data_IF_985420048321
#
_entry.id   IF_985420048321
#
_cell.length_a   1.000
_cell.length_b   1.000
_cell.length_c   1.000
_cell.angle_alpha   90.00
_cell.angle_beta   90.00
_cell.angle_gamma   90.00
#
_symmetry.space_group_name_H-M   'P 1'
#
loop_
_entity.id
_entity.type
_entity.pdbx_description
1 polymer ?
#
# COMPACT_ATOMS: atom_id res chain seq x y z
N UNK A 1 0.60 17.22 7.09
CA UNK A 1 0.75 15.71 7.22
C UNK A 1 2.68 15.42 7.45
N UNK A 2 2.90 14.96 8.63
CA UNK A 2 4.01 14.88 9.06
C UNK A 2 5.13 14.13 7.46
N UNK A 3 6.07 14.20 7.57
CA UNK A 3 6.70 13.88 6.27
C UNK A 3 6.77 12.51 5.88
N UNK A 4 7.57 11.39 7.14
CA UNK A 4 8.02 10.16 7.28
C UNK A 4 6.17 9.55 7.02
N UNK A 5 5.12 9.95 7.96
CA UNK A 5 3.98 9.48 7.54
C UNK A 5 3.68 9.99 5.96
N UNK A 6 3.39 11.01 5.42
CA UNK A 6 3.41 11.18 4.00
C UNK A 6 4.03 10.06 3.00
N UNK A 7 5.14 10.13 3.36
CA UNK A 7 6.34 9.13 2.35
C UNK A 7 5.76 7.56 2.39
N UNK A 8 5.10 7.53 3.51
CA UNK A 8 4.94 5.72 3.69
C UNK A 8 3.32 5.68 2.93
N UNK A 9 2.50 6.62 3.29
CA UNK A 9 1.02 6.36 2.67
C UNK A 9 1.11 6.46 1.53
N UNK A 10 1.99 7.40 0.84
CA UNK A 10 1.88 7.93 -0.47
C UNK A 10 1.93 6.71 -1.57
N UNK A 11 3.17 5.77 -1.27
CA UNK A 11 3.15 4.48 -2.14
C UNK A 11 2.43 3.10 -1.89
N UNK A 12 1.54 3.10 -0.36
CA UNK A 12 0.37 2.74 -0.08
C UNK A 12 -0.81 2.98 -1.03
N UNK A 13 -0.93 4.18 -0.84
CA UNK A 13 -2.13 4.02 -1.68
C UNK A 13 -2.40 4.33 -2.80
N UNK A 14 -0.89 4.57 -3.88
CA UNK A 14 -0.98 3.76 -5.04
C UNK A 14 -0.77 1.62 -5.11
N UNK A 15 0.07 1.43 -4.51
CA UNK A 15 -0.43 0.29 -4.36
C UNK A 15 -2.41 -0.18 -4.13
N UNK A 16 -2.53 0.26 -3.17
CA UNK A 16 -3.73 0.04 -2.97
C UNK A 16 -4.78 0.63 -4.17
N UNK A 17 -4.70 1.53 -4.51
CA UNK A 17 -5.71 2.26 -5.63
C UNK A 17 -5.28 1.39 -6.77
N UNK A 18 -3.90 1.13 -7.15
CA UNK A 18 -4.02 -0.42 -8.28
C UNK A 18 -4.30 -1.66 -7.99
N UNK A 19 -4.96 -2.18 -6.83
CA UNK A 19 -4.96 -3.25 -6.36
C UNK A 19 -4.45 -4.51 -6.64
N UNK A 20 -3.11 -4.04 -6.94
CA UNK A 20 -1.94 -4.87 -7.13
C UNK A 20 -1.83 -5.99 -6.20
N UNK A 21 -1.79 -7.17 -6.77
CA UNK A 21 -1.63 -8.40 -6.11
C UNK A 21 -0.53 -8.93 -6.67
N UNK A 22 0.46 -9.83 -6.50
CA UNK A 22 1.69 -10.85 -5.99
C UNK A 22 1.14 -12.00 -6.90
N UNK A 23 1.62 -13.03 -7.52
CA UNK A 23 1.16 -14.53 -7.96
C UNK A 23 0.97 -15.25 -6.79
N UNK A 24 -0.27 -16.22 -6.39
CA UNK A 24 -0.67 -16.89 -5.72
C UNK A 24 0.33 -18.37 -5.93
N UNK A 25 1.45 -18.39 -5.31
CA UNK A 25 2.84 -18.95 -5.51
C UNK A 25 2.32 -20.26 -4.35
N UNK A 26 3.15 -21.85 -4.13
CA UNK A 26 2.55 -22.53 -3.02
C UNK A 26 3.65 -22.15 -1.95
N UNK A 27 4.24 -21.18 -1.79
CA UNK A 27 4.78 -20.47 -0.26
C UNK A 27 3.18 -19.71 -0.15
N UNK A 28 2.48 -18.83 -0.90
CA UNK A 28 1.52 -17.55 -0.95
C UNK A 28 0.33 -18.78 0.12
N UNK A 29 0.01 -20.06 -0.56
CA UNK A 29 -0.71 -20.79 -0.22
C UNK A 29 -0.35 -21.60 0.91
N UNK A 30 0.47 -21.99 1.33
CA UNK A 30 1.52 -22.38 2.68
C UNK A 30 1.28 -21.30 3.82
N UNK A 31 1.56 -20.20 3.56
CA UNK A 31 1.45 -18.75 4.51
C UNK A 31 -0.12 -18.90 4.54
N UNK A 32 -1.38 -18.84 3.77
CA UNK A 32 -2.44 -19.05 4.30
C UNK A 32 -3.12 -19.75 4.89
N UNK A 33 -2.46 -21.06 5.39
CA UNK A 33 -2.91 -21.89 6.06
C UNK A 33 -1.75 -22.07 7.56
N UNK A 34 -0.70 -21.08 7.34
CA UNK A 34 -0.06 -21.19 8.74
C UNK A 34 -0.08 -20.07 9.27
N UNK A 35 -0.75 -18.76 9.18
CA UNK A 35 -0.42 -17.46 9.79
C UNK A 35 -2.22 -16.91 10.22
N UNK A 36 -3.08 -17.75 9.66
CA UNK A 36 -4.72 -17.30 10.14
C UNK A 36 -4.66 -18.42 11.23
N UNK A 37 -5.71 -18.54 12.37
CA UNK A 37 -6.60 -19.56 12.94
C UNK A 37 -8.02 -20.17 12.30
N UNK A 38 -8.45 -19.62 11.47
CA UNK A 38 -9.60 -20.33 10.40
C UNK A 38 -9.32 -20.57 9.17
N UNK A 39 -10.00 -21.29 8.19
CA UNK A 39 -10.00 -21.78 6.73
C UNK A 39 -9.30 -19.95 6.32
N UNK A 40 -8.63 -20.11 4.89
CA UNK A 40 -8.39 -18.47 4.52
C UNK A 40 -9.72 -18.48 4.14
N UNK A 41 -10.43 -18.90 3.41
CA UNK A 41 -11.80 -18.82 2.64
C UNK A 41 -13.05 -18.35 3.99
N UNK A 42 -12.98 -18.80 5.27
CA UNK A 42 -13.88 -18.21 6.29
C UNK A 42 -13.79 -16.76 6.28
N UNK A 43 -12.41 -15.79 6.32
CA UNK A 43 -12.34 -15.10 7.01
C UNK A 43 -13.49 -14.04 6.52
N UNK A 44 -13.92 -12.88 7.62
CA UNK A 44 -15.00 -11.90 7.24
C UNK A 44 -13.69 -10.84 7.15
N UNK A 45 -13.28 -11.22 5.97
CA UNK A 45 -11.98 -9.53 5.73
C UNK A 45 -13.15 -8.30 5.81
N UNK A 46 -13.97 -7.97 5.43
CA UNK A 46 -15.17 -7.17 6.28
C UNK A 46 -15.04 -6.35 7.61
N UNK A 47 -14.76 -7.75 8.66
CA UNK A 47 -14.54 -7.30 9.97
C UNK A 47 -13.08 -7.32 10.46
N UNK A 48 -12.30 -7.57 9.37
CA UNK A 48 -11.30 -7.75 10.07
C UNK A 48 -10.27 -6.10 9.90
N UNK A 49 -10.96 -5.49 9.18
CA UNK A 49 -10.55 -3.84 9.06
C UNK A 49 -9.96 -3.65 10.18
N UNK A 50 -11.15 -3.65 11.16
CA UNK A 50 -11.02 -2.96 12.65
C UNK A 50 -10.10 -3.53 13.55
N UNK A 51 -9.64 -5.02 13.42
CA UNK A 51 -9.54 -5.91 13.97
C UNK A 51 -8.03 -5.66 14.20
N UNK A 52 -7.74 -5.54 15.60
CA UNK A 52 -6.22 -5.17 16.06
C UNK A 52 -6.04 -5.80 17.59
N UNK A 53 -5.05 -6.57 17.60
CA UNK A 53 -4.26 -7.05 18.88
C UNK A 53 -4.44 -6.13 20.15
N UNK A 54 -5.22 -6.60 21.08
CA UNK A 54 -5.61 -5.17 22.30
C UNK A 54 -4.09 -4.55 22.85
N UNK A 55 -2.96 -5.55 22.94
CA UNK A 55 -1.90 -5.51 23.10
C UNK A 55 -1.09 -4.62 22.69
N UNK A 56 -1.47 -4.75 21.07
CA UNK A 56 -0.24 -3.95 20.12
C UNK A 56 -1.00 -2.48 19.63
N UNK A 57 -2.47 -2.72 20.20
CA UNK A 57 -3.02 -1.26 19.73
C UNK A 57 -2.58 0.10 20.81
N UNK A 58 -1.36 0.79 20.56
CA UNK A 58 -0.93 1.81 21.22
C UNK A 58 -1.83 2.83 21.23
N UNK A 59 -2.56 3.24 19.87
CA UNK A 59 -3.64 4.32 19.81
C UNK A 59 -4.58 4.14 19.44
N UNK A 60 -5.66 3.90 19.88
CA UNK A 60 -7.11 3.42 19.84
C UNK A 60 -7.76 4.29 18.62
N UNK A 61 -8.35 3.73 18.11
CA UNK A 61 -9.39 4.75 16.81
C UNK A 61 -10.56 5.63 17.96
N UNK A 62 -10.46 6.53 17.76
CA UNK A 62 -12.24 7.59 18.14
C UNK A 62 -12.64 7.28 17.24
N UNK A 63 -14.06 6.55 17.94
CA UNK A 63 -15.58 6.52 17.39
C UNK A 63 -15.76 7.03 15.55
N UNK A 64 -15.43 8.71 15.70
CA UNK A 64 -15.62 9.71 14.40
C UNK A 64 -14.38 8.39 13.35
N UNK A 65 -13.41 8.33 13.86
CA UNK A 65 -12.98 7.75 12.79
C UNK A 65 -12.68 6.19 12.10
N UNK A 66 -13.55 5.70 13.16
CA UNK A 66 -14.33 4.15 12.59
C UNK A 66 -15.48 4.79 11.65
N UNK A 67 -16.23 5.56 11.90
CA UNK A 67 -17.10 6.21 10.81
C UNK A 67 -16.86 6.53 9.48
N UNK A 68 -15.59 7.05 9.53
CA UNK A 68 -15.58 7.75 8.41
C UNK A 68 -14.88 6.85 7.63
N UNK A 69 -14.02 5.86 8.16
CA UNK A 69 -13.25 4.76 7.25
C UNK A 69 -14.42 3.78 6.44
N UNK A 70 -15.57 3.42 7.81
CA UNK A 70 -16.53 2.52 6.82
C UNK A 70 -17.18 3.36 6.03
N UNK A 71 -17.56 4.71 5.90
CA UNK A 71 -18.21 5.58 4.71
C UNK A 71 -17.27 5.38 3.12
N UNK A 72 -15.72 5.73 3.74
CA UNK A 72 -14.60 6.31 2.95
C UNK A 72 -15.06 4.39 1.86
N UNK A 73 -14.71 3.24 3.06
CA UNK A 73 -14.85 1.82 2.50
C UNK A 73 -15.97 1.09 1.54
N UNK A 74 -16.90 1.75 2.15
CA UNK A 74 -18.47 0.74 2.19
C UNK A 74 -19.30 2.59 0.90
N UNK A 75 -19.29 3.04 0.34
CA UNK A 75 -19.70 3.76 -0.16
C UNK A 75 -18.63 4.65 -1.29
N UNK A 76 -17.64 5.26 -0.91
CA UNK A 76 -16.49 6.03 -1.92
C UNK A 76 -15.58 5.05 -2.21
N UNK A 77 -15.40 4.40 -1.94
CA UNK A 77 -14.48 3.09 -2.77
C UNK A 77 -15.33 2.55 -3.91
N UNK A 78 -16.33 1.90 -3.40
CA UNK A 78 -17.22 1.22 -4.91
C UNK A 78 -17.39 2.35 -5.88
N UNK A 79 -18.14 3.59 -5.51
CA UNK A 79 -17.75 5.02 -6.44
C UNK A 79 -16.84 5.20 -7.08
N UNK A 80 -15.29 5.13 -6.63
CA UNK A 80 -14.33 4.72 -7.36
C UNK A 80 -13.54 4.28 -8.05
N UNK A 81 -14.77 2.75 -8.32
CA UNK A 81 -14.32 1.64 -8.73
C UNK A 81 -15.04 1.60 -9.99
N UNK A 82 -16.13 2.34 -9.99
CA UNK A 82 -17.02 2.46 -11.36
C UNK A 82 -16.90 3.36 -12.11
N UNK A 83 -17.34 3.85 -12.77
CA UNK A 83 -17.52 5.14 -13.96
C UNK A 83 -18.40 6.22 -13.37
N UNK A 84 -18.09 7.30 -13.18
CA UNK A 84 -17.18 7.86 -13.34
C UNK A 84 -16.18 8.35 -12.71
N UNK A 85 -16.07 7.54 -11.14
CA UNK A 85 -15.17 7.67 -10.29
C UNK A 85 -13.87 6.58 -10.59
N UNK A 86 -13.99 6.33 -11.35
CA UNK A 86 -12.81 5.29 -12.12
C UNK A 86 -11.84 6.41 -12.35
N UNK A 87 -11.80 7.26 -13.22
CA UNK A 87 -11.42 8.35 -14.31
C UNK A 87 -10.43 9.28 -13.04
N UNK A 88 -11.16 9.41 -11.96
CA UNK A 88 -10.78 10.52 -10.64
C UNK A 88 -8.94 9.29 -9.92
N UNK A 89 -9.45 7.99 -9.86
CA UNK A 89 -8.88 6.97 -9.42
C UNK A 89 -7.26 6.69 -10.20
N UNK A 90 -7.84 6.83 -11.70
CA UNK A 90 -6.44 6.89 -12.29
C UNK A 90 -5.96 8.17 -12.07
N UNK A 91 -6.64 9.19 -12.54
CA UNK A 91 -5.75 10.87 -12.04
C UNK A 91 -5.09 10.78 -11.08
N UNK A 92 -5.43 10.00 -9.83
CA UNK A 92 -4.94 10.19 -8.61
C UNK A 92 -3.55 8.98 -8.66
N UNK A 93 -3.83 8.15 -9.23
CA UNK A 93 -2.68 7.04 -9.10
C UNK A 93 -1.81 7.65 -10.34
N UNK A 94 -1.88 8.48 -11.56
CA UNK A 94 -0.75 9.18 -12.12
C UNK A 94 -0.15 10.10 -11.21
N UNK A 95 -0.59 11.17 -10.17
CA UNK A 95 -0.05 12.05 -10.04
C UNK A 95 0.50 11.17 -8.21
N UNK A 96 0.07 10.08 -8.02
CA UNK A 96 0.78 9.56 -7.02
C UNK A 96 2.34 8.88 -7.34
N UNK A 97 2.26 8.08 -8.71
CA UNK A 97 3.44 8.13 -9.27
C UNK A 97 4.53 9.11 -9.67
N UNK A 98 4.43 10.30 -10.00
CA UNK A 98 4.89 11.22 -10.58
C UNK A 98 5.81 12.06 -9.04
N UNK A 99 5.06 12.03 -8.17
CA UNK A 99 5.39 12.26 -6.40
C UNK A 99 6.63 11.07 -6.33
N UNK A 100 5.98 9.95 -6.63
CA UNK A 100 7.52 8.76 -5.98
C UNK A 100 8.50 9.43 -6.76
N UNK A 101 8.55 8.81 -7.96
CA UNK A 101 9.67 9.29 -9.03
C UNK A 101 10.67 10.66 -8.36
N UNK A 102 9.70 11.85 -8.69
CA UNK A 102 10.03 12.83 -7.98
C UNK A 102 11.20 12.72 -6.64
N UNK A 103 10.53 11.83 -5.41
CA UNK A 103 11.19 11.12 -4.21
C UNK A 103 12.68 10.39 -4.96
N UNK A 104 12.14 9.65 -5.47
CA UNK A 104 13.47 8.82 -5.58
C UNK A 104 14.61 9.48 -6.77
N UNK A 105 14.32 10.52 -7.54
CA UNK A 105 14.85 11.16 -8.12
C UNK A 105 16.10 12.28 -7.18
N UNK A 106 15.39 12.76 -6.50
CA UNK A 106 15.69 13.79 -5.40
C UNK A 106 16.53 12.73 -4.34
N UNK A 107 16.37 11.43 -3.81
CA UNK A 107 17.15 11.58 -3.12
C UNK A 107 18.19 10.15 -3.62
N UNK A 108 17.66 9.79 -4.98
CA UNK A 108 19.21 9.15 -5.45
C UNK A 108 18.64 7.43 -5.33
N UNK A 109 17.26 7.36 -4.87
CA UNK A 109 17.17 5.97 -4.85
C UNK A 109 16.82 5.33 -3.02
N UNK A 110 17.39 6.39 -2.75
CA UNK A 110 17.77 5.78 -0.96
C UNK A 110 16.19 6.41 -0.02
N UNK A 111 15.57 7.20 -0.50
CA UNK A 111 14.02 7.74 -0.12
C UNK A 111 14.61 8.09 1.69
N UNK A 112 13.46 8.64 1.82
CA UNK A 112 13.83 9.22 3.51
C UNK A 112 13.93 8.06 4.63
N UNK A 113 13.61 6.82 4.31
CA UNK A 113 13.94 5.82 5.16
C UNK A 113 13.33 4.29 4.21
N UNK A 114 13.40 3.31 5.31
CA UNK A 114 13.49 2.17 4.86
C UNK A 114 12.20 1.17 4.11
N UNK A 115 11.16 1.81 5.22
CA UNK A 115 9.60 1.59 4.39
C UNK A 115 9.23 2.19 3.69
N UNK A 116 9.41 3.48 3.45
CA UNK A 116 9.48 4.32 2.00
C UNK A 116 10.21 3.70 0.93
N UNK A 117 11.46 3.30 1.15
CA UNK A 117 12.44 3.02 0.04
C UNK A 117 11.20 1.69 -0.25
N UNK A 118 11.74 0.51 -0.01
CA UNK A 118 10.91 -0.58 -0.09
C UNK A 118 9.38 -0.61 -0.99
N UNK A 119 8.45 -0.14 -0.53
CA UNK A 119 7.59 0.40 -1.03
C UNK A 119 7.18 1.74 -2.40
N UNK A 120 8.23 2.36 -2.59
CA UNK A 120 8.53 3.69 -3.51
C UNK A 120 9.10 2.15 -4.54
N UNK A 121 10.18 1.68 -4.88
CA UNK A 121 10.95 0.88 -4.89
C UNK A 121 9.84 -0.49 -6.12
N UNK A 122 8.99 -0.77 -5.08
CA UNK A 122 8.06 -1.83 -5.41
C UNK A 122 6.55 -1.32 -6.41
N UNK A 123 6.29 -0.01 -6.29
CA UNK A 123 5.85 1.07 -7.15
C UNK A 123 6.68 1.28 -8.24
N UNK A 124 7.60 1.82 -8.44
CA UNK A 124 8.38 1.44 -10.00
C UNK A 124 8.49 0.16 -11.04
N UNK A 125 8.02 -1.07 -9.74
CA UNK A 125 8.23 -2.22 -9.92
C UNK A 125 6.87 -2.71 -10.77
N UNK A 126 5.80 -2.55 -9.87
CA UNK A 126 4.28 -2.41 -10.56
C UNK A 126 3.87 -1.57 -12.01
N UNK A 127 4.53 -0.30 -11.96
CA UNK A 127 4.80 0.48 -12.74
C UNK A 127 5.17 -0.32 -14.55
N UNK A 128 6.50 -0.97 -14.29
CA UNK A 128 7.16 -1.03 -15.51
C UNK A 128 8.58 -2.20 -14.66
N UNK A 129 8.42 -3.35 -14.70
CA UNK A 129 9.20 -4.33 -13.76
C UNK A 129 10.54 -4.14 -14.84
N UNK A 130 11.05 -3.46 -16.17
CA UNK A 130 11.88 -3.35 -16.91
C UNK A 130 12.48 -1.52 -16.85
N UNK A 131 11.63 -1.15 -16.02
CA UNK A 131 12.05 0.66 -16.00
C UNK A 131 13.77 0.76 -15.31
N UNK A 132 14.26 1.64 -15.40
CA UNK A 132 15.90 2.29 -15.33
C UNK A 132 15.49 2.87 -13.69
N UNK A 133 14.28 3.05 -13.40
CA UNK A 133 13.74 3.69 -11.56
C UNK A 133 13.83 2.62 -10.63
N UNK A 134 13.45 1.07 -11.29
CA UNK A 134 13.55 0.04 -10.45
C UNK A 134 14.98 -0.90 -10.45
N UNK A 135 15.60 -0.63 -11.67
CA UNK A 135 17.01 -1.00 -11.27
C UNK A 135 17.69 -0.01 -10.63
N UNK A 136 17.72 1.28 -10.60
CA UNK A 136 18.58 2.45 -9.42
C UNK A 136 18.42 1.91 -8.26
N UNK A 137 17.19 1.52 -7.98
CA UNK A 137 16.72 1.36 -6.65
C UNK A 137 17.27 -0.39 -5.79
N UNK A 138 17.47 -1.47 -6.69
CA UNK A 138 18.35 -2.47 -6.60
C UNK A 138 19.22 -2.09 -5.74
N UNK A 139 20.38 -1.45 -6.36
CA UNK A 139 21.74 -1.08 -5.62
C UNK A 139 21.23 -0.64 -4.56
N UNK A 140 20.59 0.28 -3.87
CA UNK A 140 20.09 0.91 -2.61
C UNK A 140 19.52 -0.11 -1.73
N UNK A 141 19.49 -1.21 -1.86
CA UNK A 141 18.61 -2.03 -0.60
C UNK A 141 19.96 -1.91 0.23
N UNK A 142 20.78 -2.16 -0.48
CA UNK A 142 22.24 -2.32 0.94
C UNK A 142 22.62 -1.07 2.30
N UNK A 143 22.12 -0.02 1.43
CA UNK A 143 22.05 0.81 1.98
C UNK A 143 21.23 1.01 3.64
N UNK A 144 20.82 -0.25 3.68
CA UNK A 144 19.79 0.01 4.78
C UNK A 144 19.71 -1.69 5.33
N UNK A 145 20.84 -2.52 5.18
CA UNK A 145 21.18 -3.45 5.54
C UNK A 145 22.43 -3.90 6.02
#
# INVERSE_FOLDING_TARGET
MWCHCRMVYLPMSYLYGKRFVGPITPTVLALRKELFTVPYHEIDWNRARNACAKEDLYYPHPLLHDILWASLHKIVEPILMCWPGKKLREKALQTAIEHIHYEDENTRYICIGPVNKVLNMLCCWVEDPNSEAFKLHLPRLYDYL
#
